data_IF_261609730417
#
_entry.id   IF_261609730417
#
_cell.length_a   1.000
_cell.length_b   1.000
_cell.length_c   1.000
_cell.angle_alpha   90.00
_cell.angle_beta   90.00
_cell.angle_gamma   90.00
#
_symmetry.space_group_name_H-M   'P 1'
#
loop_
_entity.id
_entity.type
_entity.pdbx_description
1 polymer ?
#
# COMPACT_ATOMS: atom_id res chain seq x y z
N UNK A 1 -9.69 -23.10 -3.70
CA UNK A 1 -9.19 -21.65 -3.90
C UNK A 1 -10.07 -20.75 -4.81
N UNK A 2 -10.62 -19.90 -4.53
CA UNK A 2 -11.27 -18.90 -5.60
C UNK A 2 -9.86 -17.85 -5.62
N UNK A 3 -9.35 -17.58 -6.81
CA UNK A 3 -7.98 -16.87 -7.26
C UNK A 3 -8.66 -15.68 -7.52
N UNK A 4 -8.74 -15.08 -6.34
CA UNK A 4 -8.93 -13.34 -5.83
C UNK A 4 -8.20 -13.00 -7.13
N UNK A 5 -8.68 -12.46 -8.11
CA UNK A 5 -8.09 -11.53 -9.40
C UNK A 5 -7.34 -10.42 -8.69
N UNK A 6 -6.22 -10.51 -8.52
CA UNK A 6 -5.30 -9.35 -8.09
C UNK A 6 -4.98 -8.33 -8.95
N UNK A 7 -5.49 -8.64 -10.32
CA UNK A 7 -4.94 -7.45 -11.44
C UNK A 7 -5.46 -6.44 -11.12
N UNK A 8 -6.96 -6.42 -10.86
CA UNK A 8 -7.38 -4.95 -10.89
C UNK A 8 -6.49 -3.81 -9.99
N UNK A 9 -6.04 -5.04 -8.68
CA UNK A 9 -5.47 -4.21 -7.93
C UNK A 9 -4.19 -3.76 -7.78
N UNK A 10 -3.71 -4.32 -8.82
CA UNK A 10 -2.24 -3.99 -9.25
C UNK A 10 -2.13 -3.45 -10.02
N UNK A 11 -3.13 -2.85 -10.91
CA UNK A 11 -2.81 -2.18 -12.11
C UNK A 11 -3.47 -0.47 -11.23
N UNK A 12 -4.49 -0.68 -10.30
CA UNK A 12 -4.59 0.50 -9.39
C UNK A 12 -3.32 0.74 -8.66
N UNK A 13 -2.63 0.08 -8.42
CA UNK A 13 -1.23 0.47 -7.50
C UNK A 13 -0.14 1.17 -8.75
N UNK A 14 -0.26 0.51 -9.71
CA UNK A 14 0.64 0.80 -11.04
C UNK A 14 0.33 2.56 -11.32
N UNK A 15 -1.14 2.73 -11.45
CA UNK A 15 -1.70 4.00 -11.82
C UNK A 15 -1.13 4.74 -10.75
N UNK A 16 -1.40 4.82 -9.39
CA UNK A 16 -0.66 5.64 -8.18
C UNK A 16 0.83 5.45 -8.33
N UNK A 17 1.43 4.75 -8.57
CA UNK A 17 2.82 5.03 -9.00
C UNK A 17 3.36 6.19 -9.75
N UNK A 18 2.34 6.04 -10.63
CA UNK A 18 2.76 7.29 -11.67
C UNK A 18 2.02 8.63 -11.39
N UNK A 19 1.76 8.74 -10.50
CA UNK A 19 1.17 9.56 -9.88
C UNK A 19 2.25 10.41 -9.27
N UNK A 20 2.03 11.59 -9.17
CA UNK A 20 2.86 12.79 -8.51
C UNK A 20 4.16 12.09 -8.02
N UNK A 21 4.52 10.76 -8.07
CA UNK A 21 5.70 10.38 -7.27
C UNK A 21 5.32 9.67 -5.67
N UNK A 22 4.07 9.40 -5.76
CA UNK A 22 3.68 8.91 -4.04
C UNK A 22 4.46 8.02 -3.64
N UNK A 23 5.00 7.20 -4.09
CA UNK A 23 5.71 5.77 -3.81
C UNK A 23 6.68 5.90 -4.40
N UNK A 24 7.86 5.41 -3.93
CA UNK A 24 8.96 4.70 -4.51
C UNK A 24 8.90 3.26 -4.70
N UNK A 25 10.66 2.72 -5.72
CA UNK A 25 10.11 1.17 -6.25
C UNK A 25 10.14 0.54 -5.02
N UNK A 26 10.79 0.86 -3.82
CA UNK A 26 10.49 -0.53 -2.45
C UNK A 26 9.42 -0.24 -1.83
N UNK A 27 8.70 0.66 -1.75
CA UNK A 27 7.35 0.88 -1.06
C UNK A 27 6.44 -0.11 -2.02
N UNK A 28 6.60 0.06 -3.60
CA UNK A 28 5.63 -0.87 -4.27
C UNK A 28 6.00 -2.47 -3.97
N UNK A 29 7.41 -2.99 -4.01
CA UNK A 29 7.64 -4.33 -3.69
C UNK A 29 6.76 -4.71 -2.32
N UNK A 30 6.94 -3.86 -1.31
CA UNK A 30 5.66 -4.31 0.00
C UNK A 30 4.47 -4.40 0.27
N UNK A 31 4.03 -3.44 -0.36
CA UNK A 31 2.52 -3.30 -1.20
C UNK A 31 1.83 -4.44 -1.76
N UNK A 32 2.84 -4.78 -2.79
CA UNK A 32 2.64 -5.72 -3.65
C UNK A 32 2.49 -7.31 -2.90
N UNK A 33 3.23 -7.18 -2.49
CA UNK A 33 3.48 -8.37 -0.98
C UNK A 33 2.45 -8.66 -0.23
N UNK A 34 1.63 -7.41 0.41
CA UNK A 34 0.74 -7.51 1.14
C UNK A 34 -0.73 -7.63 0.72
N UNK A 35 -0.66 -7.10 -0.98
CA UNK A 35 -1.77 -7.71 -1.37
C UNK A 35 -1.55 -9.00 -2.09
N UNK A 36 -0.66 -9.60 -2.30
CA UNK A 36 -0.29 -11.09 -2.38
C UNK A 36 -0.86 -12.01 -1.31
N UNK A 37 -0.67 -11.30 -0.10
CA UNK A 37 -0.66 -11.92 1.06
C UNK A 37 -2.20 -12.40 1.29
N UNK A 38 -2.82 -11.21 1.31
CA UNK A 38 -4.54 -11.10 1.16
C UNK A 38 -5.25 -11.44 2.27
N UNK A 39 -4.48 -11.77 3.67
CA UNK A 39 -5.50 -12.34 4.57
C UNK A 39 -5.83 -10.94 5.16
N UNK A 40 -7.06 -11.17 6.30
CA UNK A 40 -7.70 -9.56 7.00
C UNK A 40 -6.59 -8.76 6.66
N UNK A 41 -5.65 -8.87 8.06
CA UNK A 41 -4.29 -7.88 8.34
C UNK A 41 -3.55 -7.52 7.30
N UNK A 42 -3.63 -7.95 5.97
CA UNK A 42 -2.94 -7.64 5.05
C UNK A 42 -4.15 -7.08 3.42
N UNK A 43 -4.91 -6.94 3.83
CA UNK A 43 -6.35 -6.28 3.06
C UNK A 43 -6.23 -5.00 3.97
N UNK A 44 -6.81 -5.17 5.18
CA UNK A 44 -7.04 -3.75 6.19
C UNK A 44 -5.44 -2.54 5.76
N UNK A 45 -4.25 -3.73 5.74
CA UNK A 45 -3.03 -2.34 5.63
C UNK A 45 -2.86 -1.57 4.28
N UNK A 46 -3.55 -2.74 3.02
CA UNK A 46 -3.73 -2.12 1.64
C UNK A 46 -5.00 -1.32 1.53
N UNK A 47 -6.19 -1.16 2.57
CA UNK A 47 -6.80 -0.13 2.76
C UNK A 47 -6.77 1.08 3.01
N UNK A 48 -6.08 0.88 4.08
CA UNK A 48 -5.53 2.30 4.80
C UNK A 48 -4.49 3.18 3.91
N UNK A 49 -3.39 2.13 2.98
CA UNK A 49 -2.28 2.85 2.23
C UNK A 49 -3.17 3.41 1.07
N UNK A 50 -4.88 2.65 0.67
CA UNK A 50 -5.39 3.60 -0.33
C UNK A 50 -6.45 4.79 0.10
N UNK A 51 -6.66 4.81 1.53
CA UNK A 51 -7.51 5.79 2.33
C UNK A 51 -6.23 7.00 2.61
N UNK A 52 -4.93 6.65 2.81
CA UNK A 52 -3.98 8.06 2.66
C UNK A 52 -3.61 8.56 0.91
N UNK A 53 -3.72 7.49 -0.04
CA UNK A 53 -3.48 7.81 -1.34
C UNK A 53 -4.53 9.26 -1.65
N UNK A 54 -6.13 8.52 -1.43
CA UNK A 54 -7.63 9.10 -1.78
C UNK A 54 -7.16 10.95 -1.00
N UNK A 55 -6.88 10.66 0.89
CA UNK A 55 -6.60 11.91 1.13
C UNK A 55 -5.52 12.87 0.39
N UNK A 56 -4.53 12.39 -0.03
CA UNK A 56 -3.58 13.11 -0.58
C UNK A 56 -4.11 13.68 -2.11
N UNK A 57 -4.72 12.71 -2.59
CA UNK A 57 -5.71 13.20 -3.78
C UNK A 57 -6.66 14.29 -3.77
N UNK A 58 -7.73 14.36 -2.74
CA UNK A 58 -8.43 14.87 -2.27
C UNK A 58 -7.77 16.42 -1.40
N UNK A 59 -6.39 16.57 -1.41
CA UNK A 59 -5.79 17.50 -0.80
C UNK A 59 -6.71 17.50 0.78
N UNK A 60 -7.17 17.09 1.20
CA UNK A 60 -7.54 16.75 2.73
C UNK A 60 -6.42 16.40 3.51
N UNK A 61 -5.14 15.71 2.98
CA UNK A 61 -3.98 15.32 3.44
C UNK A 61 -2.48 16.65 2.72
N UNK A 62 -2.12 16.93 3.17
CA UNK A 62 -0.56 17.83 2.45
C UNK A 62 0.25 16.56 2.39
N UNK A 63 1.14 16.93 1.75
CA UNK A 63 2.40 15.97 0.88
C UNK A 63 3.02 15.40 1.98
N UNK A 64 3.29 16.73 2.87
CA UNK A 64 4.59 15.69 3.79
C UNK A 64 3.84 15.25 5.13
N UNK A 65 2.31 14.94 5.50
CA UNK A 65 1.75 14.33 6.17
C UNK A 65 1.71 13.03 5.46
N UNK A 66 1.24 13.19 4.14
CA UNK A 66 1.29 11.66 3.30
C UNK A 66 2.33 10.73 3.25
N UNK A 67 3.65 11.70 2.93
CA UNK A 67 4.69 10.98 3.40
C UNK A 67 5.27 10.27 4.42
N UNK A 68 5.12 10.95 5.50
CA UNK A 68 5.12 10.52 6.69
C UNK A 68 4.55 9.28 7.29
N UNK A 69 2.89 9.74 7.26
CA UNK A 69 1.87 8.58 7.25
C UNK A 69 2.47 7.15 6.66
N UNK A 70 2.59 7.23 5.42
CA UNK A 70 2.71 6.67 4.33
C UNK A 70 3.99 5.34 4.55
N UNK A 71 5.01 6.24 5.20
CA UNK A 71 6.35 5.74 5.39
C UNK A 71 6.14 4.55 6.66
N UNK A 72 5.58 5.21 7.70
CA UNK A 72 5.06 4.56 9.15
C UNK A 72 4.59 2.98 8.26
N UNK A 73 3.33 3.45 7.84
CA UNK A 73 2.08 2.19 7.55
C UNK A 73 3.44 1.42 6.20
N UNK A 74 3.90 1.44 5.73
CA UNK A 74 5.18 1.04 4.92
C UNK A 74 6.00 0.16 5.72
N UNK A 75 6.59 1.07 6.90
CA UNK A 75 7.31 0.23 8.25
C UNK A 75 6.68 -0.98 8.64
N UNK A 76 5.20 -0.70 9.13
CA UNK A 76 4.51 -1.70 9.97
C UNK A 76 3.96 -3.13 8.76
N UNK A 77 4.09 -2.34 7.53
CA UNK A 77 3.56 -3.68 6.35
C UNK A 77 4.85 -4.62 6.29
N UNK A 78 6.10 -3.90 6.22
CA UNK A 78 7.45 -4.84 6.32
C UNK A 78 7.73 -5.41 7.66
N UNK A 79 7.04 -4.82 8.59
CA UNK A 79 7.26 -5.93 10.20
C UNK A 79 6.16 -6.85 10.01
N UNK A 80 5.00 -6.88 9.41
CA UNK A 80 4.46 -7.43 9.44
C UNK A 80 4.77 -8.88 8.79
N UNK A 81 5.16 -8.71 7.55
CA UNK A 81 5.60 -9.49 6.21
C UNK A 81 6.60 -10.42 6.91
N UNK A 82 7.77 -9.93 7.54
CA UNK A 82 8.90 -10.29 8.25
C UNK A 82 8.77 -11.33 9.20
N UNK A 83 7.28 -10.44 9.96
CA UNK A 83 7.12 -11.99 11.31
C UNK A 83 6.36 -13.19 11.04
N UNK A 84 5.92 -13.41 9.55
CA UNK A 84 5.47 -14.92 9.23
C UNK A 84 6.13 -15.37 8.58
N UNK A 85 7.70 -15.06 8.62
CA UNK A 85 9.11 -16.08 8.28
C UNK A 85 9.79 -16.24 9.20
N UNK A 86 9.57 -15.59 10.72
CA UNK A 86 10.09 -16.15 11.55
C UNK A 86 9.27 -17.22 12.66
#
# INVERSE_FOLDING_TARGET
METIDKRGVLFELDEIYKYKNLIVKSDRDVIRAIIYDGNEKANKFHEDFMNLVASEIDHTLNKTSFKELKDILIIEMQQYLDSKYF
#
